data_IF_518360170732
#
_entry.id   IF_518360170732
#
_cell.length_a   1.000
_cell.length_b   1.000
_cell.length_c   1.000
_cell.angle_alpha   90.00
_cell.angle_beta   90.00
_cell.angle_gamma   90.00
#
_symmetry.space_group_name_H-M   'P 1'
#
loop_
_entity.id
_entity.type
_entity.pdbx_description
1 polymer ?
#
# COMPACT_ATOMS: atom_id res chain seq x y z
N UNK A 1 46.44 -25.16 28.86
CA UNK A 1 45.21 -25.70 29.00
C UNK A 1 44.10 -24.46 30.33
N UNK A 2 45.60 -23.18 29.88
CA UNK A 2 45.03 -21.87 30.88
C UNK A 2 44.43 -20.98 29.56
N UNK A 3 44.63 -20.92 28.35
CA UNK A 3 43.89 -20.30 27.50
C UNK A 3 42.57 -21.23 26.40
N UNK A 4 42.52 -22.46 27.01
CA UNK A 4 40.97 -22.83 26.86
C UNK A 4 39.81 -22.59 28.20
N UNK A 5 40.10 -21.76 29.26
CA UNK A 5 39.26 -21.56 29.95
C UNK A 5 38.81 -20.01 29.69
N UNK A 6 40.32 -19.04 29.91
CA UNK A 6 39.73 -17.51 28.77
C UNK A 6 38.93 -17.22 27.90
N UNK A 7 39.57 -18.55 26.72
CA UNK A 7 38.67 -18.38 25.20
C UNK A 7 36.80 -18.75 25.86
N UNK A 8 36.82 -19.57 26.78
CA UNK A 8 35.33 -19.85 26.81
C UNK A 8 34.87 -19.26 27.85
N UNK A 9 35.44 -18.65 28.97
CA UNK A 9 34.66 -17.14 29.43
C UNK A 9 34.52 -16.45 28.83
N UNK A 10 35.66 -15.56 28.05
CA UNK A 10 35.12 -14.98 26.79
C UNK A 10 33.98 -15.16 25.69
N UNK A 11 33.67 -16.44 25.54
CA UNK A 11 32.53 -16.69 24.61
C UNK A 11 30.83 -16.82 25.36
N UNK A 12 31.40 -16.91 26.73
CA UNK A 12 30.27 -16.87 27.25
C UNK A 12 29.60 -15.44 27.64
N UNK A 13 30.71 -14.43 27.62
CA UNK A 13 30.38 -13.33 28.21
C UNK A 13 29.79 -12.95 26.83
N UNK A 14 30.21 -13.09 25.39
CA UNK A 14 30.04 -12.47 24.57
C UNK A 14 28.25 -12.93 24.06
N UNK A 15 28.05 -13.94 24.21
CA UNK A 15 27.02 -14.56 23.78
C UNK A 15 26.31 -13.84 25.17
N UNK A 16 26.46 -13.86 26.24
CA UNK A 16 25.19 -13.34 27.71
C UNK A 16 24.67 -12.00 26.58
N UNK A 17 25.90 -11.05 25.75
CA UNK A 17 25.94 -9.48 25.28
C UNK A 17 24.75 -10.00 24.63
N UNK A 18 25.08 -10.76 23.35
CA UNK A 18 24.20 -10.89 22.44
C UNK A 18 22.70 -11.53 22.61
N UNK A 19 22.80 -12.31 23.48
CA UNK A 19 21.60 -12.62 24.35
C UNK A 19 20.34 -11.24 24.79
N UNK A 20 21.41 -10.40 25.55
CA UNK A 20 20.70 -9.21 26.39
C UNK A 20 20.09 -8.49 24.73
N UNK A 21 21.39 -8.06 23.25
CA UNK A 21 20.56 -7.24 22.48
C UNK A 21 19.50 -7.73 21.92
N UNK A 22 19.09 -8.77 21.62
CA UNK A 22 18.51 -9.61 21.33
C UNK A 22 17.06 -9.79 21.81
N UNK A 23 17.17 -9.84 23.03
CA UNK A 23 16.09 -9.60 23.88
C UNK A 23 15.38 -7.74 23.80
N UNK A 24 16.36 -6.81 23.79
CA UNK A 24 15.76 -6.02 23.82
C UNK A 24 15.54 -5.87 22.18
N UNK A 25 15.89 -6.28 21.19
CA UNK A 25 15.67 -6.17 19.87
C UNK A 25 13.92 -6.77 19.76
N UNK A 26 14.15 -7.95 20.26
CA UNK A 26 12.46 -8.38 20.47
C UNK A 26 11.81 -7.58 21.28
N UNK A 27 12.12 -6.89 22.20
CA UNK A 27 10.93 -5.73 23.07
C UNK A 27 10.69 -4.64 22.38
N UNK A 28 11.55 -3.66 21.47
CA UNK A 28 11.66 -2.56 20.60
C UNK A 28 10.59 -3.40 19.03
N UNK A 29 10.75 -4.67 18.83
CA UNK A 29 9.88 -5.07 17.72
C UNK A 29 8.71 -5.37 18.15
N UNK A 30 8.23 -5.99 19.26
CA UNK A 30 6.44 -6.11 20.09
C UNK A 30 6.30 -4.55 20.06
N UNK A 31 6.82 -3.77 20.81
CA UNK A 31 5.96 -2.33 20.94
C UNK A 31 5.84 -1.70 19.27
N UNK A 32 6.54 -1.67 18.67
CA UNK A 32 6.53 -1.88 17.01
C UNK A 32 5.12 -2.33 16.44
N UNK A 33 5.16 -3.52 16.51
CA UNK A 33 4.22 -4.01 15.66
C UNK A 33 2.98 -3.65 16.87
N UNK A 34 2.80 -3.44 18.01
CA UNK A 34 1.80 -3.08 18.93
C UNK A 34 0.93 -1.97 18.13
N UNK A 35 2.29 -0.86 17.66
CA UNK A 35 1.87 0.72 17.64
C UNK A 35 1.58 -0.03 15.91
N UNK A 36 1.58 -0.41 15.05
CA UNK A 36 1.31 -0.57 13.53
C UNK A 36 0.22 -1.21 13.49
N UNK A 37 -0.28 -2.02 14.37
CA UNK A 37 -1.69 -2.31 14.33
C UNK A 37 -2.64 -1.33 14.78
N UNK A 38 -2.13 -0.52 16.07
CA UNK A 38 -3.02 0.60 16.28
C UNK A 38 -3.56 1.48 15.55
N UNK A 39 -2.40 2.09 14.75
CA UNK A 39 -2.60 3.11 13.12
C UNK A 39 -3.07 2.28 12.55
N UNK A 40 -3.13 1.03 12.23
CA UNK A 40 -3.91 0.15 10.90
C UNK A 40 -5.60 0.58 11.69
N UNK A 41 -5.85 0.53 12.94
CA UNK A 41 -7.31 0.37 12.99
C UNK A 41 -7.56 1.49 13.23
N UNK A 42 -6.92 2.31 13.71
CA UNK A 42 -7.33 4.12 13.52
C UNK A 42 -7.46 4.40 12.07
N UNK A 43 -6.75 3.86 11.41
CA UNK A 43 -7.17 4.24 9.77
C UNK A 43 -8.14 3.66 8.81
N UNK A 44 -8.63 1.83 9.70
CA UNK A 44 -9.90 1.52 9.43
C UNK A 44 -10.73 2.41 9.47
N UNK A 45 -10.89 2.95 10.71
CA UNK A 45 -12.10 3.78 10.79
C UNK A 45 -12.36 4.95 9.96
N UNK A 46 -11.14 5.54 9.90
CA UNK A 46 -11.33 6.72 9.09
C UNK A 46 -12.07 6.76 7.44
N UNK A 47 -11.07 5.08 6.92
CA UNK A 47 -11.38 4.99 5.64
C UNK A 47 -12.76 4.48 5.28
N UNK A 48 -13.27 3.87 6.34
CA UNK A 48 -14.81 3.49 6.61
C UNK A 48 -15.79 4.50 6.51
N UNK A 49 -15.21 5.44 7.14
CA UNK A 49 -16.53 6.78 7.35
C UNK A 49 -16.14 7.40 5.84
N UNK A 50 -15.18 7.50 4.97
CA UNK A 50 -15.18 8.28 3.95
C UNK A 50 -16.02 7.36 2.94
N UNK A 51 -15.83 5.73 2.93
CA UNK A 51 -16.42 4.75 2.13
C UNK A 51 -17.86 4.94 2.28
N UNK A 52 -18.34 5.56 3.72
CA UNK A 52 -19.86 5.27 3.99
C UNK A 52 -20.47 6.72 3.40
N UNK A 53 -19.72 8.12 3.67
CA UNK A 53 -20.07 8.93 2.55
C UNK A 53 -19.67 8.89 1.21
N UNK A 54 -18.98 8.42 0.88
CA UNK A 54 -18.82 8.60 -0.88
C UNK A 54 -19.83 7.40 -1.42
N UNK A 55 -19.80 6.32 -0.64
CA UNK A 55 -21.52 5.34 -1.12
C UNK A 55 -22.67 5.90 -1.06
N UNK A 56 -22.95 6.56 0.12
CA UNK A 56 -24.13 7.30 -0.09
C UNK A 56 -24.23 8.50 -1.11
N UNK A 57 -23.14 9.15 -1.24
CA UNK A 57 -23.29 10.33 -2.30
C UNK A 57 -23.63 9.17 -3.54
N UNK A 58 -22.37 8.45 -3.65
CA UNK A 58 -22.46 7.91 -5.63
C UNK A 58 -24.13 7.01 -5.31
N UNK A 59 -25.05 6.29 -4.25
CA UNK A 59 -26.01 5.55 -4.69
C UNK A 59 -27.15 6.70 -5.31
N UNK A 60 -26.84 8.10 -4.76
CA UNK A 60 -27.82 9.01 -5.16
C UNK A 60 -27.60 9.58 -6.76
N UNK A 61 -26.03 9.36 -6.81
CA UNK A 61 -25.59 9.44 -8.25
C UNK A 61 -26.25 8.37 -9.30
N UNK A 62 -26.12 7.21 -9.01
CA UNK A 62 -26.33 5.89 -9.86
C UNK A 62 -27.80 6.30 -10.26
N UNK A 63 -28.66 6.61 -9.25
CA UNK A 63 -30.28 7.31 -9.69
C UNK A 63 -29.64 8.56 -11.00
N UNK A 64 -29.19 9.25 -11.22
CA UNK A 64 -28.90 10.28 -11.75
C UNK A 64 -28.15 10.45 -13.26
N UNK A 65 -27.41 9.42 -13.26
CA UNK A 65 -26.20 8.90 -14.29
C UNK A 65 -25.70 9.96 -14.64
N UNK A 66 -24.98 10.41 -13.74
CA UNK A 66 -23.24 11.16 -13.98
C UNK A 66 -22.22 10.28 -13.96
N UNK A 67 -21.28 10.77 -14.88
CA UNK A 67 -20.44 10.06 -15.39
C UNK A 67 -19.25 10.87 -14.64
N UNK A 68 -18.19 9.67 -13.70
CA UNK A 68 -17.11 10.10 -13.22
C UNK A 68 -15.94 9.50 -13.51
N UNK A 69 -14.64 10.32 -13.77
CA UNK A 69 -13.51 9.53 -14.53
C UNK A 69 -12.54 8.59 -13.57
N UNK A 70 -12.68 8.63 -12.34
CA UNK A 70 -12.43 7.77 -11.20
C UNK A 70 -12.93 6.65 -11.09
N UNK A 71 -14.06 6.61 -11.58
CA UNK A 71 -15.35 5.37 -11.31
C UNK A 71 -15.69 4.39 -13.20
N UNK A 72 -15.38 5.11 -13.68
CA UNK A 72 -15.56 4.92 -14.94
C UNK A 72 -14.52 4.25 -15.81
N UNK A 73 -14.51 2.85 -15.96
CA UNK A 73 -13.44 2.09 -16.81
C UNK A 73 -13.50 2.97 -18.35
N UNK A 74 -11.93 3.36 -18.87
CA UNK A 74 -11.64 3.38 -19.99
C UNK A 74 -10.82 2.57 -20.65
N UNK A 75 -10.58 2.49 -21.82
CA UNK A 75 -9.67 1.55 -22.61
C UNK A 75 -8.95 1.95 -21.69
N UNK A 76 -7.45 0.18 -21.63
CA UNK A 76 -6.44 0.33 -20.82
C UNK A 76 -5.33 0.52 -22.24
N UNK A 77 -4.38 1.64 -22.67
CA UNK A 77 -3.51 1.95 -23.28
C UNK A 77 -1.96 1.66 -22.27
N UNK A 78 -2.35 2.12 -20.89
CA UNK A 78 -1.21 1.97 -19.93
C UNK A 78 -1.62 1.45 -18.36
N UNK A 79 -0.84 0.56 -18.05
CA UNK A 79 -0.64 0.09 -16.55
C UNK A 79 -0.61 0.65 -15.89
N UNK A 80 -0.83 1.39 -14.39
CA UNK A 80 0.35 1.89 -13.18
C UNK A 80 0.50 0.53 -12.44
N UNK A 81 1.40 0.68 -11.65
CA UNK A 81 1.80 -0.77 -10.64
C UNK A 81 2.08 0.29 -9.62
N UNK A 82 1.43 0.44 -8.21
CA UNK A 82 2.45 0.99 -7.04
C UNK A 82 2.85 -0.58 -6.41
N UNK A 83 4.50 -0.89 -6.33
CA UNK A 83 4.50 -1.83 -5.58
C UNK A 83 5.44 -1.79 -4.50
N UNK A 84 5.21 -2.41 -3.19
CA UNK A 84 5.64 -2.53 -1.99
C UNK A 84 6.22 -3.15 -1.94
N UNK A 85 7.61 -3.06 -1.34
CA UNK A 85 8.75 -3.53 -0.54
C UNK A 85 9.75 -3.21 0.20
N UNK A 86 10.46 -3.81 1.26
CA UNK A 86 11.50 -3.03 1.94
C UNK A 86 12.42 -2.72 1.58
N UNK A 87 12.70 -1.49 2.16
CA UNK A 87 14.39 -0.72 1.96
C UNK A 87 15.59 -1.65 2.41
N UNK A 88 15.79 -2.55 3.51
CA UNK A 88 16.38 -3.42 3.95
C UNK A 88 16.41 -4.83 3.64
N UNK A 89 17.12 -5.76 3.28
CA UNK A 89 17.09 -7.48 3.78
C UNK A 89 17.02 -7.67 5.47
N UNK A 90 17.27 -8.61 5.70
CA UNK A 90 16.38 -9.54 6.64
C UNK A 90 15.09 -9.74 6.97
N UNK A 91 14.06 -10.01 6.27
CA UNK A 91 12.49 -10.01 5.32
C UNK A 91 12.52 -11.56 5.44
N UNK A 92 13.58 -11.77 4.92
CA UNK A 92 13.11 -13.82 4.67
C UNK A 92 12.92 -13.43 2.87
N UNK A 93 11.32 -14.23 2.71
CA UNK A 93 11.67 -14.78 1.19
C UNK A 93 10.16 -13.02 0.69
N UNK A 94 10.07 -12.05 1.73
CA UNK A 94 9.28 -11.08 1.42
C UNK A 94 9.68 -10.50 0.03
N UNK A 95 10.61 -9.73 -0.49
CA UNK A 95 10.62 -8.72 -1.40
C UNK A 95 10.96 -9.67 -2.55
N UNK A 96 11.57 -11.20 -2.48
CA UNK A 96 12.09 -11.55 -3.60
C UNK A 96 10.19 -12.50 -3.74
N UNK A 97 9.65 -12.89 -3.16
CA UNK A 97 8.04 -12.88 -3.31
C UNK A 97 7.37 -12.28 -4.28
N UNK A 98 7.09 -11.21 -3.80
CA UNK A 98 6.23 -10.06 -4.82
C UNK A 98 6.89 -9.35 -5.85
N UNK A 99 8.66 -9.17 -5.87
CA UNK A 99 9.25 -8.81 -7.10
C UNK A 99 9.49 -9.88 -7.69
N UNK A 100 9.30 -11.04 -7.88
CA UNK A 100 9.05 -12.31 -9.15
C UNK A 100 7.65 -12.57 -9.50
N UNK A 101 6.70 -12.18 -8.65
CA UNK A 101 5.12 -12.28 -9.13
C UNK A 101 5.08 -10.99 -9.95
N UNK A 102 5.61 -9.49 -9.80
CA UNK A 102 5.44 -8.59 -10.09
C UNK A 102 6.06 -8.83 -11.51
N UNK A 103 7.38 -8.70 -11.73
CA UNK A 103 8.01 -9.70 -12.97
C UNK A 103 7.55 -10.29 -13.80
N UNK A 104 6.66 -11.59 -13.78
CA UNK A 104 6.47 -12.61 -14.08
C UNK A 104 4.72 -11.84 -14.84
N UNK A 105 3.73 -11.01 -13.69
CA UNK A 105 3.10 -10.85 -14.01
C UNK A 105 3.10 -9.45 -15.44
N UNK A 106 3.86 -8.47 -15.41
CA UNK A 106 4.58 -7.30 -15.91
C UNK A 106 5.17 -8.27 -17.51
N UNK A 107 5.46 -9.15 -17.73
CA UNK A 107 6.10 -9.87 -18.61
C UNK A 107 4.67 -10.45 -19.18
N UNK A 108 3.56 -11.25 -18.32
CA UNK A 108 2.97 -11.69 -19.41
C UNK A 108 1.66 -10.55 -19.74
N UNK A 109 1.68 -9.72 -19.19
CA UNK A 109 0.33 -8.67 -19.60
C UNK A 109 0.56 -7.47 -20.35
N UNK A 110 2.18 -7.04 -20.79
CA UNK A 110 2.42 -6.38 -21.55
C UNK A 110 3.74 -6.55 -22.31
N UNK A 111 3.70 -5.87 -23.83
CA UNK A 111 4.74 -6.22 -24.71
C UNK A 111 5.69 -5.25 -24.71
N UNK A 112 5.81 -3.96 -24.15
CA UNK A 112 6.61 -3.04 -23.92
C UNK A 112 6.56 -2.26 -22.57
N UNK A 113 7.83 -1.49 -22.70
CA UNK A 113 7.59 -0.53 -21.08
C UNK A 113 6.79 0.72 -21.27
N UNK A 114 6.23 0.81 -22.90
CA UNK A 114 5.24 1.95 -23.14
C UNK A 114 3.59 1.91 -21.97
N UNK A 115 3.24 0.41 -22.04
CA UNK A 115 2.47 -0.16 -21.57
C UNK A 115 2.28 0.01 -20.07
N UNK A 116 3.02 -0.02 -19.13
CA UNK A 116 3.14 0.21 -17.72
C UNK A 116 3.86 1.29 -17.20
N UNK A 117 3.78 1.46 -16.30
CA UNK A 117 4.85 2.63 -15.22
C UNK A 117 4.93 1.78 -13.74
N UNK A 118 5.63 1.65 -13.74
CA UNK A 118 6.31 1.37 -12.03
C UNK A 118 6.54 2.43 -10.65
N UNK A 119 5.17 2.31 -9.54
CA UNK A 119 5.99 3.37 -8.47
C UNK A 119 6.62 2.52 -7.83
N UNK A 120 7.73 2.76 -7.09
CA UNK A 120 8.32 1.85 -6.41
C UNK A 120 8.50 2.44 -4.92
N UNK A 121 7.53 1.64 -3.70
CA UNK A 121 7.83 2.11 -2.39
C UNK A 121 8.39 1.56 -1.96
N UNK A 122 9.73 1.28 -1.70
CA UNK A 122 10.67 0.74 -0.94
C UNK A 122 12.34 0.57 -2.05
N UNK A 123 13.18 0.51 -0.75
CA UNK A 123 14.49 0.25 -1.83
C UNK A 123 15.01 -0.83 -2.81
N UNK A 124 14.34 -1.50 -2.39
CA UNK A 124 14.28 -3.29 -3.01
C UNK A 124 14.45 -3.32 -3.87
N UNK A 125 12.68 -3.01 -4.45
CA UNK A 125 12.32 -2.94 -5.46
C UNK A 125 12.52 -2.10 -6.46
N UNK A 126 13.40 -0.75 -5.94
CA UNK A 126 13.86 -0.09 -6.60
C UNK A 126 14.71 -0.49 -7.22
N UNK A 127 15.57 -0.85 -6.87
CA UNK A 127 16.94 -1.49 -7.57
C UNK A 127 17.20 -2.64 -7.75
N UNK A 128 15.70 -3.40 -7.66
CA UNK A 128 15.34 -4.77 -8.60
C UNK A 128 14.76 -4.75 -10.14
N UNK A 129 13.68 -3.23 -10.12
CA UNK A 129 13.34 -2.81 -11.33
C UNK A 129 14.17 -2.11 -12.15
N UNK A 130 14.81 -1.23 -11.18
CA UNK A 130 16.08 -0.19 -12.22
C UNK A 130 17.46 -1.15 -13.21
N UNK A 131 17.73 -2.60 -12.03
CA UNK A 131 18.66 -3.36 -12.27
C UNK A 131 18.12 -4.09 -13.75
N UNK A 132 16.44 -4.27 -14.39
CA UNK A 132 16.55 -4.90 -15.47
C UNK A 132 15.95 -4.33 -16.10
N UNK A 133 16.02 -2.82 -16.23
CA UNK A 133 15.50 -1.85 -17.12
C UNK A 133 14.10 -1.54 -17.46
N UNK A 134 13.54 -2.06 -16.26
CA UNK A 134 11.75 -1.64 -16.54
C UNK A 134 11.45 -0.02 -15.88
N UNK A 135 10.68 0.12 -16.54
CA UNK A 135 9.71 1.50 -16.55
C UNK A 135 9.72 1.86 -14.95
N UNK A 136 10.13 2.53 -14.55
CA UNK A 136 10.15 3.24 -12.53
C UNK A 136 9.93 4.67 -13.10
N UNK A 137 8.69 4.97 -12.91
CA UNK A 137 8.31 6.18 -13.12
C UNK A 137 8.72 7.43 -12.06
N UNK A 138 8.63 6.78 -10.88
CA UNK A 138 8.81 7.14 -9.10
C UNK A 138 9.09 6.05 -8.54
N UNK A 139 10.18 6.87 -7.52
CA UNK A 139 10.46 5.57 -5.86
C UNK A 139 10.45 6.67 -4.62
N UNK A 140 10.20 5.60 -3.92
CA UNK A 140 10.21 6.21 -2.61
C UNK A 140 11.07 5.41 -1.49
N UNK A 141 12.07 5.90 -1.22
CA UNK A 141 13.03 4.94 0.20
C UNK A 141 12.69 5.34 1.30
N UNK A 142 13.34 4.82 2.18
CA UNK A 142 13.31 4.91 3.65
C UNK A 142 12.17 5.44 4.29
N UNK A 143 11.41 4.79 4.04
CA UNK A 143 9.89 4.93 4.36
C UNK A 143 9.98 4.08 6.11
N UNK A 144 9.71 4.60 7.27
CA UNK A 144 9.62 3.97 8.27
C UNK A 144 8.55 3.00 8.92
N UNK A 145 8.74 1.90 9.62
CA UNK A 145 7.92 1.40 9.61
C UNK A 145 6.47 1.62 10.07
N UNK A 146 6.45 2.34 9.95
CA UNK A 146 4.88 3.20 10.55
C UNK A 146 4.82 4.65 9.70
N UNK A 147 4.91 4.55 8.32
CA UNK A 147 4.46 5.63 7.83
C UNK A 147 3.03 6.70 8.05
N UNK A 148 3.71 7.58 8.31
CA UNK A 148 2.43 8.63 8.47
C UNK A 148 2.10 8.74 6.59
N UNK A 149 0.78 9.55 6.85
CA UNK A 149 -0.32 9.67 5.38
C UNK A 149 0.70 10.95 5.34
N UNK A 150 1.63 12.07 5.84
CA UNK A 150 2.40 13.01 5.13
C UNK A 150 3.98 12.23 4.67
N UNK A 151 4.78 11.08 5.29
CA UNK A 151 5.20 10.43 4.52
C UNK A 151 5.40 9.80 3.30
N UNK A 152 3.84 9.58 2.22
CA UNK A 152 3.42 8.51 1.90
C UNK A 152 2.48 9.86 0.66
N UNK A 153 2.30 10.96 1.62
CA UNK A 153 1.44 10.97 0.53
C UNK A 153 1.22 12.13 -0.55
N UNK A 154 2.48 12.61 -0.37
CA UNK A 154 2.73 12.97 -2.19
C UNK A 154 3.18 12.36 -2.96
N UNK A 155 3.85 10.71 -2.74
CA UNK A 155 3.30 9.84 -3.59
C UNK A 155 2.37 9.17 -4.27
N UNK A 156 1.39 8.75 -3.38
CA UNK A 156 -0.22 8.44 -3.54
C UNK A 156 -0.96 9.67 -4.36
N UNK A 157 -0.83 11.23 -3.90
CA UNK A 157 -1.29 11.91 -4.66
C UNK A 157 -0.79 12.18 -5.81
N UNK A 158 0.43 11.73 -6.49
CA UNK A 158 0.85 12.23 -7.67
C UNK A 158 0.42 10.94 -8.23
N UNK A 159 0.47 9.89 -7.84
CA UNK A 159 -0.31 8.26 -8.18
C UNK A 159 -1.31 8.82 -9.33
N UNK A 160 -1.87 9.22 -7.89
CA UNK A 160 -3.77 9.59 -8.53
C UNK A 160 -3.80 10.81 -9.44
N UNK A 161 -2.80 11.72 -9.16
CA UNK A 161 -2.83 12.65 -10.07
C UNK A 161 -2.41 12.27 -11.46
N UNK A 162 -1.59 11.50 -11.77
CA UNK A 162 -1.34 10.41 -13.02
C UNK A 162 -1.97 9.85 -13.75
N UNK A 163 -3.07 9.37 -12.60
CA UNK A 163 -4.21 8.71 -13.61
C UNK A 163 -5.45 9.39 -13.54
N UNK A 164 -5.76 10.50 -13.03
CA UNK A 164 -6.71 11.83 -14.07
C UNK A 164 -5.92 12.47 -14.81
N UNK A 165 -4.79 12.74 -15.15
CA UNK A 165 -4.34 13.39 -16.25
C UNK A 165 -4.27 12.07 -17.56
N UNK A 166 -4.91 11.18 -17.00
CA UNK A 166 -4.57 10.05 -18.47
C UNK A 166 -3.29 9.40 -18.78
N UNK A 167 -2.18 9.54 -17.57
CA UNK A 167 -0.68 8.81 -17.86
C UNK A 167 -0.59 7.16 -17.90
N UNK A 168 -1.56 6.86 -16.98
CA UNK A 168 -2.20 5.68 -17.35
C UNK A 168 -3.59 5.15 -16.96
N UNK A 169 -4.01 4.21 -17.20
CA UNK A 169 -5.35 4.44 -17.64
C UNK A 169 -6.21 2.89 -16.59
N UNK A 170 -5.24 2.46 -15.81
CA UNK A 170 -5.98 2.07 -14.41
C UNK A 170 -4.71 2.12 -13.58
N UNK A 171 -5.12 1.87 -11.70
CA UNK A 171 -3.98 2.08 -11.19
C UNK A 171 -4.06 0.79 -10.23
N UNK A 172 -2.71 -0.38 -10.16
CA UNK A 172 -3.35 -1.39 -8.86
C UNK A 172 -2.10 -1.12 -8.04
N UNK A 173 -2.14 -1.65 -6.86
CA UNK A 173 -1.31 -1.96 -5.51
C UNK A 173 -0.74 -3.35 -5.57
N UNK A 174 0.34 -3.49 -5.51
CA UNK A 174 0.85 -4.88 -5.15
C UNK A 174 1.73 -4.87 -4.20
N UNK A 175 1.67 -5.83 -3.24
CA UNK A 175 1.56 -5.94 -1.52
C UNK A 175 1.48 -7.22 -1.39
N UNK A 176 2.56 -7.89 -0.43
CA UNK A 176 2.17 -8.55 0.80
C UNK A 176 1.24 -8.61 1.89
N UNK A 177 0.37 -9.64 1.69
CA UNK A 177 -0.91 -9.50 2.49
C UNK A 177 -0.20 -10.16 3.59
N UNK A 178 -1.07 -10.16 4.57
CA UNK A 178 -0.37 -10.94 5.82
C UNK A 178 -1.93 -11.90 6.04
N UNK A 179 -2.14 -13.14 6.06
CA UNK A 179 -2.87 -14.04 6.32
C UNK A 179 -2.24 -14.49 8.12
N UNK A 180 -1.50 -14.84 8.07
CA UNK A 180 -0.91 -15.35 9.63
C UNK A 180 0.60 -15.32 10.00
N UNK A 181 1.06 -15.53 11.17
CA UNK A 181 2.32 -15.43 11.50
C UNK A 181 3.30 -16.31 10.73
N UNK A 182 2.98 -17.46 9.81
CA UNK A 182 3.22 -18.31 9.29
C UNK A 182 2.92 -17.99 7.70
N UNK A 183 2.18 -17.11 6.85
CA UNK A 183 1.44 -17.38 6.08
C UNK A 183 1.22 -16.12 4.79
N UNK A 184 1.72 -15.72 4.01
CA UNK A 184 1.90 -14.39 3.03
C UNK A 184 1.25 -14.82 1.91
N UNK A 185 0.37 -13.74 1.27
CA UNK A 185 -0.07 -13.60 -0.14
C UNK A 185 0.05 -12.25 -0.46
N UNK A 186 0.61 -12.56 -1.79
CA UNK A 186 1.30 -11.62 -3.20
C UNK A 186 -0.50 -11.17 -3.25
N UNK A 187 -0.77 -9.66 -2.95
CA UNK A 187 -1.57 -9.33 -3.37
C UNK A 187 -1.98 -8.14 -4.81
N UNK A 188 -2.48 -8.47 -5.62
CA UNK A 188 -2.11 -7.38 -6.51
C UNK A 188 -3.86 -7.03 -7.27
N UNK A 189 -4.37 -5.52 -6.41
CA UNK A 189 -5.32 -5.35 -6.12
C UNK A 189 -5.67 -3.68 -7.13
N UNK A 190 -6.32 -3.98 -8.09
CA UNK A 190 -6.92 -2.68 -8.72
C UNK A 190 -7.81 -1.36 -8.09
N UNK A 191 -7.06 -0.42 -7.74
CA UNK A 191 -7.15 0.82 -6.89
C UNK A 191 -8.19 1.88 -7.83
N UNK A 192 -7.53 2.30 -8.84
CA UNK A 192 -8.23 2.82 -10.18
C UNK A 192 -8.46 2.70 -11.36
N UNK A 193 -9.98 2.54 -12.09
CA UNK A 193 -10.97 2.83 -11.54
C UNK A 193 -11.72 2.58 -10.25
N UNK A 194 -12.32 3.12 -9.31
CA UNK A 194 -12.79 2.61 -8.14
C UNK A 194 -13.84 1.96 -8.72
N UNK A 195 -14.03 0.40 -7.90
CA UNK A 195 -14.96 -0.56 -8.48
C UNK A 195 -15.78 -0.60 -7.27
N UNK A 196 -15.27 -0.78 -6.17
CA UNK A 196 -15.74 -1.60 -4.83
C UNK A 196 -17.21 -0.53 -4.15
N UNK A 197 -18.09 -0.17 -5.01
CA UNK A 197 -19.13 0.35 -4.73
C UNK A 197 -19.94 -0.64 -4.71
N UNK A 198 -20.61 -1.59 -3.65
CA UNK A 198 -21.81 -2.51 -4.26
C UNK A 198 -22.85 -1.14 -4.44
N UNK A 199 -23.79 -1.01 -4.98
CA UNK A 199 -25.05 -0.32 -5.08
C UNK A 199 -25.88 -0.54 -3.76
N UNK A 200 -25.72 -2.11 -3.24
CA UNK A 200 -26.98 -3.09 -1.91
C UNK A 200 -26.13 -2.38 -0.90
N UNK A 201 -24.80 -2.23 -0.51
CA UNK A 201 -24.13 -2.06 0.80
C UNK A 201 -25.22 -0.65 1.48
N UNK A 202 -25.70 0.23 1.03
CA UNK A 202 -25.97 0.99 1.65
C UNK A 202 -27.26 0.45 2.62
N UNK A 203 -26.53 0.47 3.79
CA UNK A 203 -28.14 0.76 5.15
C UNK A 203 -28.86 1.66 4.83
N UNK A 204 -29.96 1.80 4.56
CA UNK A 204 -30.90 2.27 4.65
C UNK A 204 -31.03 3.69 5.49
N UNK A 205 -29.67 4.01 4.99
CA UNK A 205 -29.82 5.67 5.88
C UNK A 205 -30.36 7.08 4.66
N UNK A 206 -31.52 7.10 4.85
CA UNK A 206 -32.05 8.24 3.47
C UNK A 206 -31.00 9.36 4.19
N UNK A 207 -30.85 9.72 3.06
CA UNK A 207 -30.03 10.56 2.96
C UNK A 207 -31.08 11.56 2.84
N UNK A 208 -32.06 12.14 3.56
CA UNK A 208 -32.38 13.31 3.82
C UNK A 208 -32.09 14.35 3.38
N UNK A 209 -32.63 14.91 1.70
CA UNK A 209 -32.18 15.92 0.95
C UNK A 209 -31.15 16.62 2.02
N UNK A 210 -30.36 16.74 1.38
CA UNK A 210 -29.52 18.06 2.36
C UNK A 210 -28.87 18.60 0.63
N UNK A 211 -28.96 20.17 1.38
CA UNK A 211 -28.89 20.84 0.17
C UNK A 211 -27.05 20.54 0.44
N UNK A 212 -26.80 20.22 -0.23
CA UNK A 212 -24.75 19.92 -0.78
C UNK A 212 -24.64 21.31 -1.40
N UNK A 213 -23.84 22.12 -0.63
CA UNK A 213 -22.83 23.06 -0.69
C UNK A 213 -21.70 23.21 -0.75
N UNK A 214 -20.68 23.03 -1.76
CA UNK A 214 -21.51 23.11 -3.43
C UNK A 214 -22.19 21.73 -3.90
N UNK A 215 -22.64 21.89 -5.31
CA UNK A 215 -23.07 21.05 -5.93
C UNK A 215 -22.93 19.56 -5.64
N UNK A 216 -23.39 18.54 -5.88
CA UNK A 216 -22.84 16.91 -5.73
C UNK A 216 -21.51 16.61 -6.65
N UNK A 217 -21.22 17.03 -7.75
CA UNK A 217 -20.18 16.65 -8.43
C UNK A 217 -19.30 17.65 -8.14
N UNK A 218 -19.02 18.62 -7.29
CA UNK A 218 -17.86 19.04 -7.26
C UNK A 218 -17.87 18.49 -5.80
N UNK A 219 -18.43 17.95 -5.05
CA UNK A 219 -18.05 17.37 -3.83
C UNK A 219 -17.42 15.79 -4.35
N UNK A 220 -17.91 15.10 -4.82
CA UNK A 220 -17.75 14.30 -5.36
C UNK A 220 -15.90 13.94 -5.75
N UNK A 221 -15.56 15.27 -7.06
CA UNK A 221 -14.34 15.53 -7.72
C UNK A 221 -13.48 15.75 -6.46
N UNK A 222 -13.60 16.25 -5.51
CA UNK A 222 -12.78 16.47 -4.05
C UNK A 222 -12.84 15.05 -3.49
N UNK A 223 -13.85 14.15 -3.26
CA UNK A 223 -14.02 13.47 -2.33
C UNK A 223 -13.52 11.88 -2.65
N UNK A 224 -13.43 11.41 -4.31
CA UNK A 224 -12.93 10.33 -5.38
C UNK A 224 -11.72 10.24 -4.87
N UNK A 225 -10.45 11.61 -5.27
CA UNK A 225 -9.38 11.28 -4.98
C UNK A 225 -9.03 11.05 -3.57
N UNK A 226 -9.45 11.63 -2.59
CA UNK A 226 -9.40 11.77 -0.98
C UNK A 226 -9.41 9.85 -1.12
N UNK A 227 -10.54 9.20 -1.16
CA UNK A 227 -11.26 7.93 -1.21
C UNK A 227 -9.95 6.91 -1.64
N UNK A 228 -9.86 7.28 -3.03
CA UNK A 228 -8.84 6.54 -3.64
C UNK A 228 -7.35 6.69 -2.87
N UNK A 229 -6.45 7.46 -2.58
CA UNK A 229 -5.68 7.45 -1.80
C UNK A 229 -5.38 7.17 -0.27
N UNK A 230 -6.80 7.45 -0.08
CA UNK A 230 -6.85 6.62 1.70
C UNK A 230 -7.07 4.93 1.14
N UNK A 231 -7.32 4.20 -0.14
CA UNK A 231 -7.27 2.83 -0.30
C UNK A 231 -5.69 2.27 -0.51
N UNK A 232 -4.95 3.29 -1.35
CA UNK A 232 -3.86 3.06 -1.03
C UNK A 232 -3.08 3.18 -0.08
N UNK A 233 -3.30 4.23 1.05
CA UNK A 233 -2.32 4.32 2.02
C UNK A 233 -2.65 3.05 3.03
N UNK A 234 -4.13 2.38 2.65
CA UNK A 234 -4.64 1.51 3.66
C UNK A 234 -3.92 -0.04 3.29
N UNK A 235 -3.49 0.12 2.03
CA UNK A 235 -2.49 -0.96 1.54
C UNK A 235 -0.98 -1.06 1.83
N UNK A 236 -0.73 0.23 2.10
CA UNK A 236 0.94 0.75 2.44
C UNK A 236 0.86 0.11 4.00
N UNK A 237 -0.05 0.52 4.85
CA UNK A 237 -0.02 0.14 6.49
C UNK A 237 -0.47 -1.29 6.20
N UNK A 238 -0.54 -1.78 5.18
CA UNK A 238 -0.91 -3.31 5.87
C UNK A 238 0.75 -3.89 5.53
N UNK A 239 0.87 -3.28 4.60
CA UNK A 239 2.51 -4.11 4.23
C UNK A 239 3.25 -3.94 4.82
N UNK A 240 3.41 -2.63 5.26
CA UNK A 240 4.30 -2.64 6.20
C UNK A 240 4.09 -2.61 7.97
N UNK A 241 2.82 -3.24 8.18
CA UNK A 241 2.81 -3.90 10.04
C UNK A 241 3.77 -5.16 9.66
N UNK A 242 3.55 -6.09 8.55
CA UNK A 242 4.33 -7.38 7.99
C UNK A 242 5.80 -7.10 8.29
N UNK A 243 6.61 -6.10 8.19
CA UNK A 243 8.25 -6.10 8.22
C UNK A 243 8.88 -6.03 9.88
N UNK A 244 7.78 -6.50 10.55
CA UNK A 244 7.89 -6.50 12.20
C UNK A 244 7.97 -7.68 12.97
N UNK A 245 7.34 -8.74 12.00
CA UNK A 245 7.71 -10.25 12.44
C UNK A 245 8.85 -10.56 12.04
#
# INVERSE_FOLDING_TARGET
MAGSLREIQAKIASTKKTSQITGAMQMVSASKLTRSEQAAKDFQIYASKIRQITTDLLHSELVNGSSNPMLDARPVRKSGYIVITSDKGLVGGYNSTILKAVLDMIKRDHDSEDEYAIISIGGTGSDFFKARNMNVAFELRGLEDQPSFDQVGKIISKAVGMYQNELFDELYVCYNHHINSLSREVRVEKMLPIADFDPNESEGHVLTKFELEPDRDTILDQLLPQYAESLIYGAIVDAKTQHQQ
#
